data_IF_674126333611
#
_entry.id   IF_674126333611
#
_cell.length_a   1.000
_cell.length_b   1.000
_cell.length_c   1.000
_cell.angle_alpha   90.00
_cell.angle_beta   90.00
_cell.angle_gamma   90.00
#
_symmetry.space_group_name_H-M   'P 1'
#
loop_
_entity.id
_entity.type
_entity.pdbx_description
1 polymer ?
#
# COMPACT_ATOMS: atom_id res chain seq x y z
N UNK A 1 11.38 18.87 2.85
CA UNK A 1 10.29 19.33 3.63
C UNK A 1 9.27 17.95 4.14
N UNK A 2 10.38 17.39 5.60
CA UNK A 2 10.29 16.05 5.92
C UNK A 2 8.75 15.63 6.35
N UNK A 3 8.56 14.49 5.88
CA UNK A 3 7.25 13.62 6.00
C UNK A 3 6.43 12.99 4.94
N UNK A 4 5.03 12.66 4.66
CA UNK A 4 4.59 11.81 3.70
C UNK A 4 3.94 13.08 2.74
N UNK A 5 4.15 12.87 1.64
CA UNK A 5 3.77 13.68 0.44
C UNK A 5 3.20 12.70 -0.98
N UNK A 6 2.06 13.42 -1.49
CA UNK A 6 1.60 12.28 -2.60
C UNK A 6 2.25 13.48 -4.04
N UNK A 7 3.20 13.27 -4.89
CA UNK A 7 3.28 14.35 -5.70
C UNK A 7 2.12 14.24 -6.60
N UNK A 8 2.42 15.04 -8.13
CA UNK A 8 1.63 14.79 -8.44
C UNK A 8 1.21 13.49 -9.84
N UNK A 9 2.59 13.22 -9.99
CA UNK A 9 2.23 11.76 -10.57
C UNK A 9 1.53 10.69 -10.20
N UNK A 10 0.84 11.27 -8.68
CA UNK A 10 0.56 9.89 -7.97
C UNK A 10 1.31 9.08 -7.33
N UNK A 11 3.11 9.31 -7.09
CA UNK A 11 3.74 8.87 -6.25
C UNK A 11 4.01 9.16 -4.79
N UNK A 12 4.57 8.62 -3.94
CA UNK A 12 4.28 8.88 -2.70
C UNK A 12 5.86 9.06 -2.58
N UNK A 13 6.23 10.12 -1.40
CA UNK A 13 7.57 10.37 -1.01
C UNK A 13 7.27 10.41 0.54
N UNK A 14 8.19 9.58 0.91
CA UNK A 14 8.62 9.37 2.47
C UNK A 14 9.97 9.89 2.93
N UNK A 15 10.00 11.29 3.14
CA UNK A 15 11.45 11.80 3.97
C UNK A 15 11.59 11.64 5.29
N UNK A 16 12.51 11.16 5.60
CA UNK A 16 13.01 10.41 6.57
C UNK A 16 14.24 11.96 6.78
N UNK A 17 15.03 11.58 8.13
CA UNK A 17 15.85 12.10 8.33
C UNK A 17 17.44 11.53 7.57
N UNK A 18 17.81 10.47 7.42
CA UNK A 18 18.68 9.42 6.92
C UNK A 18 18.76 9.38 5.31
N UNK A 19 17.04 8.60 4.89
CA UNK A 19 16.75 8.55 3.39
C UNK A 19 14.94 8.74 3.19
N UNK A 20 15.41 8.92 1.72
CA UNK A 20 13.89 9.30 1.09
C UNK A 20 13.61 7.86 0.32
N UNK A 21 12.24 7.43 0.95
CA UNK A 21 11.90 6.94 0.26
C UNK A 21 10.45 6.82 -1.24
N UNK A 22 10.57 6.17 -2.23
CA UNK A 22 9.42 6.82 -3.65
C UNK A 22 8.84 5.42 -3.30
N UNK A 23 7.79 5.55 -3.34
CA UNK A 23 6.06 4.67 -3.23
C UNK A 23 5.67 5.06 -5.05
N UNK A 24 5.52 3.73 -5.63
CA UNK A 24 4.69 3.71 -6.68
C UNK A 24 4.32 2.16 -6.62
N UNK A 25 2.66 2.03 -7.08
CA UNK A 25 1.86 0.85 -6.65
C UNK A 25 2.82 -0.50 -7.03
N UNK A 26 3.57 -0.58 -8.10
CA UNK A 26 4.40 -1.96 -8.06
C UNK A 26 6.23 -1.68 -7.84
N UNK A 27 6.92 -0.56 -7.24
CA UNK A 27 7.82 -0.24 -7.44
C UNK A 27 8.36 1.14 -5.96
N UNK A 28 8.71 0.37 -5.27
CA UNK A 28 9.73 0.98 -4.20
C UNK A 28 11.12 1.54 -4.29
N UNK A 29 11.44 2.50 -4.03
CA UNK A 29 12.89 3.01 -4.66
C UNK A 29 13.04 4.00 -3.83
N UNK A 30 14.23 3.44 -2.85
CA UNK A 30 15.19 4.39 -1.79
C UNK A 30 16.06 5.55 -2.81
N UNK A 31 16.29 6.09 -2.35
CA UNK A 31 17.68 7.77 -2.66
C UNK A 31 18.88 6.75 -2.85
N UNK A 32 19.22 6.11 -2.10
CA UNK A 32 20.41 5.02 -2.11
C UNK A 32 20.48 4.09 -3.39
N UNK A 33 19.42 4.06 -4.10
CA UNK A 33 18.79 3.69 -5.67
C UNK A 33 18.47 2.01 -5.15
N UNK A 34 18.32 1.30 -4.12
CA UNK A 34 17.79 0.01 -3.10
C UNK A 34 16.40 0.09 -4.19
N UNK A 35 16.02 -0.93 -4.87
CA UNK A 35 14.73 -0.84 -5.29
C UNK A 35 13.96 -2.56 -4.72
N UNK A 36 12.74 -2.35 -4.11
CA UNK A 36 11.67 -3.12 -4.08
C UNK A 36 10.48 -3.48 -5.03
N UNK A 37 10.40 -4.62 -6.12
CA UNK A 37 9.35 -4.11 -7.53
C UNK A 37 8.88 -5.46 -6.73
N UNK A 38 7.06 -5.54 -7.27
CA UNK A 38 6.42 -6.67 -7.44
C UNK A 38 6.96 -7.70 -8.59
N UNK A 39 7.81 -8.97 -8.10
CA UNK A 39 8.16 -9.46 -9.16
C UNK A 39 7.37 -10.76 -9.22
N UNK A 40 6.35 -10.15 -10.02
CA UNK A 40 5.39 -11.95 -10.45
C UNK A 40 5.81 -12.61 -11.35
N UNK A 41 6.34 -13.79 -11.08
CA UNK A 41 7.19 -14.59 -12.35
C UNK A 41 5.72 -16.15 -11.93
N UNK A 42 5.23 -15.43 -11.10
CA UNK A 42 4.05 -16.53 -11.90
C UNK A 42 3.95 -17.55 -10.50
N UNK A 43 3.97 -16.70 -9.33
CA UNK A 43 3.96 -17.96 -7.94
C UNK A 43 3.01 -16.96 -6.51
N UNK A 44 2.21 -17.59 -6.19
CA UNK A 44 1.77 -16.68 -4.63
C UNK A 44 2.82 -15.98 -3.98
N UNK A 45 3.51 -15.44 -4.21
CA UNK A 45 4.77 -15.17 -2.99
C UNK A 45 3.80 -13.71 -2.32
N UNK A 46 4.10 -14.02 -1.15
CA UNK A 46 3.96 -12.98 -0.19
C UNK A 46 5.00 -12.93 0.42
N UNK A 47 5.58 -11.13 0.14
CA UNK A 47 6.88 -10.44 0.87
C UNK A 47 7.20 -9.74 1.96
N UNK A 48 7.65 -9.34 2.79
CA UNK A 48 7.40 -8.50 3.04
C UNK A 48 8.87 -7.74 3.53
N UNK A 49 9.26 -6.35 3.09
CA UNK A 49 10.33 -5.15 3.02
C UNK A 49 9.46 -4.23 4.29
N UNK A 50 11.33 -4.17 4.88
CA UNK A 50 11.12 -3.12 5.78
C UNK A 50 12.37 -1.94 5.63
N UNK A 51 12.22 -1.13 6.15
CA UNK A 51 13.13 0.22 6.55
C UNK A 51 12.74 0.92 7.58
N UNK A 52 14.11 1.49 7.78
CA UNK A 52 14.23 2.92 9.30
C UNK A 52 14.61 4.03 7.71
N UNK A 53 14.05 4.98 7.56
CA UNK A 53 14.18 6.22 7.14
C UNK A 53 15.14 7.28 7.94
N UNK A 54 15.52 7.33 9.31
CA UNK A 54 15.92 7.68 10.28
C UNK A 54 15.22 8.70 10.61
N UNK A 55 15.51 8.87 11.76
CA UNK A 55 14.90 10.01 12.98
C UNK A 55 13.59 9.03 13.05
N UNK A 56 12.05 9.66 13.09
CA UNK A 56 11.00 9.33 13.30
C UNK A 56 10.11 8.28 12.61
N UNK A 57 10.40 7.86 11.28
CA UNK A 57 10.11 7.45 10.45
C UNK A 57 10.15 5.77 10.55
N UNK A 58 9.11 4.80 9.70
CA UNK A 58 9.87 3.61 9.70
C UNK A 58 8.50 2.99 8.68
N UNK A 59 9.29 2.45 7.23
CA UNK A 59 8.10 1.92 6.53
C UNK A 59 7.97 0.62 6.74
N UNK A 60 7.40 -0.26 6.48
CA UNK A 60 6.97 -1.86 5.90
C UNK A 60 6.25 -1.26 3.90
N UNK A 61 6.51 -2.17 3.47
CA UNK A 61 6.20 -2.91 2.53
C UNK A 61 5.85 -4.48 2.47
N UNK A 62 4.36 -4.32 2.20
CA UNK A 62 4.13 -5.84 1.78
C UNK A 62 3.27 -6.57 0.24
N UNK A 63 3.88 -7.47 -0.15
CA UNK A 63 3.08 -7.92 -1.21
C UNK A 63 1.95 -8.65 -0.78
N UNK A 64 0.86 -7.98 -1.19
CA UNK A 64 -0.49 -8.70 -0.88
C UNK A 64 -1.11 -9.89 -2.13
N UNK A 65 -0.47 -9.70 -3.01
CA UNK A 65 -1.48 -10.74 -4.14
C UNK A 65 -1.66 -9.68 -5.42
N UNK A 66 -2.35 -10.18 -5.88
CA UNK A 66 -3.00 -9.86 -7.43
C UNK A 66 -4.38 -8.91 -7.49
N UNK A 67 -4.07 -7.36 -7.76
CA UNK A 67 -5.62 -6.31 -7.85
C UNK A 67 -5.83 -6.71 -9.34
N UNK A 68 -6.27 -5.34 -10.22
CA UNK A 68 -7.08 -5.58 -11.34
C UNK A 68 -6.32 -5.63 -12.24
N UNK A 69 -4.92 -5.34 -12.10
CA UNK A 69 -3.58 -5.05 -13.32
C UNK A 69 -2.56 -5.88 -12.77
N UNK A 70 -2.37 -7.12 -11.81
CA UNK A 70 -1.36 -7.47 -11.61
C UNK A 70 -0.81 -7.32 -9.67
N UNK A 71 0.04 -8.01 -9.32
CA UNK A 71 0.42 -7.88 -8.27
C UNK A 71 1.06 -6.69 -7.37
N UNK A 72 0.45 -6.22 -6.20
CA UNK A 72 0.52 -4.41 -5.63
C UNK A 72 1.07 -4.52 -4.44
N UNK A 73 2.06 -3.65 -4.16
CA UNK A 73 2.72 -2.88 -3.49
C UNK A 73 1.82 -2.49 -2.14
N UNK A 74 1.40 -3.21 -1.02
CA UNK A 74 1.27 -2.19 0.22
C UNK A 74 2.07 -1.75 1.08
N UNK A 75 2.40 -0.31 1.35
CA UNK A 75 2.82 0.56 2.15
C UNK A 75 2.47 0.96 3.33
N UNK A 76 3.28 1.10 4.71
CA UNK A 76 2.72 1.26 5.51
C UNK A 76 3.71 2.38 6.05
N UNK A 77 3.90 3.62 6.84
CA UNK A 77 4.62 4.72 6.91
C UNK A 77 4.02 4.76 8.10
N UNK A 78 5.14 4.40 9.13
CA UNK A 78 4.95 5.09 10.39
C UNK A 78 5.41 6.18 10.81
N UNK A 79 4.97 7.54 11.66
CA UNK A 79 5.82 8.20 12.26
C UNK A 79 5.71 8.37 13.67
N UNK A 80 6.43 8.31 14.43
CA UNK A 80 6.83 7.85 15.50
C UNK A 80 7.34 9.54 16.48
N UNK A 81 6.08 9.97 16.30
CA UNK A 81 6.40 11.51 17.42
C UNK A 81 6.80 11.19 19.05
N UNK A 82 7.03 12.44 19.43
CA UNK A 82 7.10 12.21 21.19
C UNK A 82 5.91 12.29 22.38
N UNK A 83 4.66 12.62 21.10
CA UNK A 83 3.20 12.22 21.65
C UNK A 83 2.40 11.41 21.16
N UNK A 84 2.91 11.37 20.06
CA UNK A 84 1.90 10.30 19.27
C UNK A 84 2.02 9.46 17.82
N UNK A 85 1.52 8.36 17.80
CA UNK A 85 2.50 7.23 16.82
C UNK A 85 0.90 7.50 15.67
N UNK A 86 1.98 8.31 14.48
CA UNK A 86 0.56 8.24 13.30
C UNK A 86 1.08 7.25 12.31
N UNK A 87 -0.11 6.64 11.89
CA UNK A 87 0.32 5.71 10.75
C UNK A 87 -0.49 5.84 9.26
N UNK A 88 0.31 5.52 8.61
CA UNK A 88 -0.34 5.88 7.08
C UNK A 88 -0.40 4.46 5.94
N UNK A 89 -0.74 4.61 5.70
CA UNK A 89 -1.20 3.17 4.48
C UNK A 89 -1.77 3.77 2.94
N UNK A 90 -1.14 3.18 1.80
CA UNK A 90 -1.40 2.97 0.54
C UNK A 90 -1.47 1.72 -0.14
N UNK A 91 -2.53 1.69 -0.45
CA UNK A 91 -2.73 0.22 -1.01
C UNK A 91 -2.81 0.27 -2.49
N UNK A 92 -2.21 1.34 -2.92
CA UNK A 92 -1.65 1.37 -4.77
C UNK A 92 -2.91 1.24 -5.74
N UNK A 93 -2.33 0.30 -6.54
CA UNK A 93 -3.99 -0.33 -7.83
C UNK A 93 -4.59 -1.18 -7.41
N UNK A 94 -4.36 -1.79 -5.75
CA UNK A 94 -5.08 -2.76 -5.21
C UNK A 94 -7.13 -2.33 -5.30
N UNK A 95 -6.86 -0.83 -5.26
CA UNK A 95 -8.23 -0.16 -5.04
C UNK A 95 -8.77 0.05 -6.71
N UNK A 96 -9.82 -0.17 -6.88
CA UNK A 96 -10.32 0.22 -8.44
C UNK A 96 -11.86 0.63 -7.67
N UNK A 97 -12.07 2.02 -8.46
CA UNK A 97 -13.40 2.77 -8.73
C UNK A 97 -14.46 1.46 -9.22
N UNK A 98 -14.07 1.10 -10.57
CA UNK A 98 -15.29 -0.03 -11.09
C UNK A 98 -14.28 -1.39 -11.13
N UNK A 99 -15.57 -2.58 -10.75
CA UNK A 99 -14.75 -3.57 -10.91
C UNK A 99 -14.60 -4.10 -12.39
N UNK A 100 -13.52 -4.68 -12.57
CA UNK A 100 -13.20 -5.46 -14.59
C UNK A 100 -14.41 -6.50 -14.18
N UNK A 101 -14.81 -7.41 -15.81
CA UNK A 101 -15.63 -8.08 -15.94
C UNK A 101 -15.47 -9.88 -15.64
N UNK A 102 -13.42 -9.97 -14.93
CA UNK A 102 -13.77 -11.40 -14.77
C UNK A 102 -12.62 -10.44 -13.50
N UNK A 103 -13.24 -11.07 -12.30
CA UNK A 103 -12.33 -10.34 -10.89
C UNK A 103 -11.61 -11.89 -10.33
N UNK A 104 -10.38 -12.15 -10.33
CA UNK A 104 -9.28 -12.93 -10.12
C UNK A 104 -9.41 -13.53 -8.35
N UNK A 105 -9.85 -14.53 -8.21
CA UNK A 105 -10.31 -15.01 -6.50
C UNK A 105 -8.92 -14.83 -5.36
N UNK A 106 -7.56 -14.15 -6.08
CA UNK A 106 -6.54 -13.47 -5.08
C UNK A 106 -6.94 -12.13 -4.63
N UNK A 107 -7.83 -11.42 -5.03
CA UNK A 107 -8.29 -10.00 -5.30
C UNK A 107 -8.53 -9.38 -4.08
N UNK A 108 -10.09 -10.03 -3.76
CA UNK A 108 -10.72 -10.05 -2.34
C UNK A 108 -9.31 -10.64 -0.60
N UNK A 109 -8.76 -11.54 -1.04
CA UNK A 109 -7.75 -12.05 -0.49
C UNK A 109 -6.42 -10.80 0.01
N UNK A 110 -5.76 -10.20 -1.00
CA UNK A 110 -5.06 -9.11 -1.13
C UNK A 110 -6.06 -8.16 -0.24
N UNK A 111 -7.42 -7.55 -0.85
CA UNK A 111 -7.95 -6.63 -0.27
C UNK A 111 -8.49 -6.65 1.59
N UNK A 112 -8.51 -8.12 1.91
CA UNK A 112 -8.87 -8.63 3.30
C UNK A 112 -7.71 -8.54 4.17
N UNK A 113 -6.47 -8.67 3.53
CA UNK A 113 -4.97 -8.67 4.04
C UNK A 113 -4.91 -6.76 3.99
N UNK A 114 -4.75 -5.89 3.25
CA UNK A 114 -4.51 -4.51 3.09
C UNK A 114 -5.71 -3.89 4.24
N UNK A 115 -6.81 -4.61 4.48
CA UNK A 115 -7.86 -3.92 5.51
C UNK A 115 -7.51 -4.52 7.13
N UNK A 116 -6.69 -5.45 7.22
CA UNK A 116 -5.69 -5.76 8.45
C UNK A 116 -4.79 -4.86 8.28
N UNK A 117 -4.17 -4.29 7.61
CA UNK A 117 -3.43 -3.31 7.75
C UNK A 117 -3.46 -2.02 8.43
N UNK A 118 -4.97 -1.83 8.21
CA UNK A 118 -5.76 -0.56 8.30
C UNK A 118 -6.89 -0.60 9.82
N UNK A 119 -6.00 -1.94 10.93
CA UNK A 119 -6.45 -1.41 12.20
C UNK A 119 -6.04 -0.05 12.49
N UNK A 120 -7.37 0.18 13.20
CA UNK A 120 -6.53 1.68 14.43
C UNK A 120 -7.50 2.85 13.71
N UNK A 121 -6.49 4.03 14.13
CA UNK A 121 -6.69 5.21 13.13
C UNK A 121 -5.04 5.37 12.35
N UNK A 122 -5.57 4.91 11.08
CA UNK A 122 -4.65 5.41 10.09
C UNK A 122 -4.93 6.34 8.68
N UNK A 123 -4.14 7.39 8.48
CA UNK A 123 -4.21 8.02 7.05
C UNK A 123 -4.26 7.11 5.80
N UNK A 124 -4.87 7.00 4.91
CA UNK A 124 -4.99 6.43 3.16
C UNK A 124 -4.34 7.11 2.36
N UNK A 125 -3.41 7.44 2.05
CA UNK A 125 -2.56 8.31 1.27
C UNK A 125 -2.49 7.71 -0.35
N UNK A 126 -2.65 8.54 -1.16
CA UNK A 126 -1.88 8.47 -2.49
C UNK A 126 -3.57 7.64 -3.63
N UNK A 127 -4.76 7.58 -2.77
CA UNK A 127 -5.95 7.87 -2.99
C UNK A 127 -7.24 9.04 -2.07
N UNK A 128 -8.17 9.16 -2.94
CA UNK A 128 -9.42 10.22 -2.05
C UNK A 128 -10.25 9.12 -1.94
N UNK A 129 -9.63 8.20 -0.76
CA UNK A 129 -10.67 7.12 -0.45
C UNK A 129 -10.52 6.50 1.39
N UNK A 130 -11.51 6.43 1.67
CA UNK A 130 -11.41 5.96 3.18
C UNK A 130 -11.33 4.36 2.87
N UNK A 131 -10.96 4.01 4.71
CA UNK A 131 -11.08 2.63 4.96
C UNK A 131 -12.86 2.14 4.65
N UNK A 132 -13.82 2.64 4.58
CA UNK A 132 -14.88 2.45 4.26
C UNK A 132 -15.52 2.03 2.83
N UNK A 133 -14.38 2.74 2.03
CA UNK A 133 -14.12 2.71 0.50
C UNK A 133 -13.53 1.08 0.21
N UNK A 134 -12.38 0.96 1.01
CA UNK A 134 -11.80 -0.53 0.65
C UNK A 134 -12.86 -1.48 1.61
N UNK A 135 -13.74 -1.30 2.15
CA UNK A 135 -14.27 -2.45 2.62
C UNK A 135 -15.85 -2.53 1.81
N UNK A 136 -15.68 -1.57 1.51
CA UNK A 136 -17.14 -1.82 0.53
C UNK A 136 -16.40 -2.51 -0.93
N UNK A 137 -15.27 -2.02 -1.63
CA UNK A 137 -14.84 -2.35 -2.31
C UNK A 137 -14.66 -4.60 -2.11
N UNK A 138 -14.01 -4.72 -1.17
CA UNK A 138 -13.85 -5.91 -0.29
C UNK A 138 -15.36 -6.91 -0.92
N UNK A 139 -16.83 -5.92 -0.15
CA UNK A 139 -17.60 -6.41 -0.30
C UNK A 139 -18.16 -6.79 -1.76
N UNK A 140 -18.29 -5.82 -2.47
CA UNK A 140 -18.56 -5.86 -3.90
C UNK A 140 -17.54 -7.08 -4.49
N UNK A 141 -16.35 -7.07 -4.60
CA UNK A 141 -15.68 -8.41 -4.90
C UNK A 141 -16.22 -9.66 -4.47
N UNK A 142 -16.36 -9.73 -3.32
CA UNK A 142 -17.10 -11.29 -2.65
C UNK A 142 -18.22 -11.36 -3.27
N UNK A 143 -19.36 -10.49 -3.51
CA UNK A 143 -20.33 -10.53 -4.60
C UNK A 143 -20.18 -11.04 -5.60
N UNK A 144 -19.17 -10.50 -6.51
CA UNK A 144 -18.64 -10.36 -8.03
C UNK A 144 -18.40 -12.10 -8.04
N UNK A 145 -17.70 -12.67 -7.24
CA UNK A 145 -17.44 -14.79 -7.07
C UNK A 145 -17.67 -15.09 -6.15
N UNK A 146 -19.26 -14.98 -5.80
CA UNK A 146 -20.44 -15.70 -5.15
C UNK A 146 -21.34 -15.68 -5.46
N UNK A 147 -22.08 -14.34 -5.65
CA UNK A 147 -23.30 -14.01 -6.12
C UNK A 147 -23.99 -14.90 -7.44
#
# INVERSE_FOLDING_TARGET
MRGIQTNDDGTIVVEGAERTLTYAPRLVTLDDGTTVAHESQGGEMSSVWATDLGGDWFVEVAHLGDGPVGGELVMTATHIGLDETVRYVTIGDLWADELPSDVPPSWPVAVDLALGLMEGDVHVVGADITKDDVETLHQRLLGALHG
#
